data_IF_339934810731
#
_entry.id   IF_339934810731
#
_cell.length_a   1.000
_cell.length_b   1.000
_cell.length_c   1.000
_cell.angle_alpha   90.00
_cell.angle_beta   90.00
_cell.angle_gamma   90.00
#
_symmetry.space_group_name_H-M   'P 1'
#
loop_
_entity.id
_entity.type
_entity.pdbx_description
1 polymer ?
#
# COMPACT_ATOMS: atom_id res chain seq x y z
N UNK A 1 21.22 12.72 -10.58
CA UNK A 1 20.54 11.74 -9.87
C UNK A 1 19.93 12.02 -8.82
N UNK A 2 19.04 11.42 -8.13
CA UNK A 2 18.49 11.64 -7.55
C UNK A 2 18.88 11.32 -5.79
N UNK A 3 19.12 12.76 -5.07
CA UNK A 3 20.22 12.75 -3.89
C UNK A 3 19.10 12.13 -3.06
N UNK A 4 18.19 11.73 -2.75
CA UNK A 4 17.49 10.66 -1.64
C UNK A 4 18.00 9.76 -1.90
N UNK A 5 18.56 9.01 -2.86
CA UNK A 5 19.20 7.67 -3.02
C UNK A 5 20.43 7.38 -3.25
N UNK A 6 20.95 8.21 -2.75
CA UNK A 6 22.49 8.25 -2.51
C UNK A 6 22.66 7.62 -1.39
N UNK A 7 23.30 6.09 -1.31
CA UNK A 7 23.62 4.85 -0.65
C UNK A 7 22.12 4.12 -0.47
N UNK A 8 20.89 4.76 -0.79
CA UNK A 8 19.89 3.73 -0.81
C UNK A 8 19.64 2.74 -2.30
N UNK A 9 20.07 2.26 -2.99
CA UNK A 9 19.79 1.98 -4.45
C UNK A 9 19.62 0.63 -4.38
N UNK A 10 19.56 -0.01 -3.28
CA UNK A 10 18.17 -0.99 -3.12
C UNK A 10 16.88 -0.69 -3.13
N UNK A 11 16.37 0.59 -1.95
CA UNK A 11 15.09 1.24 -2.25
C UNK A 11 14.91 1.84 -3.16
N UNK A 12 15.65 2.19 -4.34
CA UNK A 12 15.61 2.69 -5.61
C UNK A 12 14.60 1.62 -6.41
N UNK A 13 15.42 0.59 -6.52
CA UNK A 13 14.75 -0.51 -7.06
C UNK A 13 13.64 -1.01 -6.93
N UNK A 14 13.21 -1.02 -5.29
CA UNK A 14 12.19 -1.45 -4.52
C UNK A 14 11.01 -0.86 -5.31
N UNK A 15 11.13 0.78 -5.11
CA UNK A 15 10.36 1.44 -5.57
C UNK A 15 9.89 1.72 -6.83
N UNK A 16 11.00 1.55 -7.74
CA UNK A 16 11.08 1.16 -9.18
C UNK A 16 9.90 0.35 -9.06
N UNK A 17 10.48 -0.83 -8.77
CA UNK A 17 9.06 -2.34 -9.17
C UNK A 17 7.84 -1.63 -8.68
N UNK A 18 7.87 -1.34 -7.25
CA UNK A 18 6.67 -0.78 -7.18
C UNK A 18 5.56 -0.36 -7.87
N UNK A 19 6.47 0.89 -8.02
CA UNK A 19 5.56 1.72 -9.09
C UNK A 19 5.41 1.30 -10.30
N UNK A 20 5.73 0.49 -10.97
CA UNK A 20 5.59 0.25 -12.40
C UNK A 20 4.54 -0.86 -12.26
N UNK A 21 4.74 -1.77 -11.46
CA UNK A 21 4.02 -3.02 -10.95
C UNK A 21 2.45 -2.26 -10.72
N UNK A 22 2.47 -1.61 -9.68
CA UNK A 22 1.53 -1.27 -8.86
C UNK A 22 0.43 -0.37 -9.83
N UNK A 23 0.60 0.32 -10.62
CA UNK A 23 0.17 1.03 -11.98
C UNK A 23 -0.31 0.32 -13.26
N UNK A 24 0.33 -0.74 -13.46
CA UNK A 24 0.01 -1.24 -14.59
C UNK A 24 -1.11 -2.53 -13.36
N UNK A 25 -0.79 -3.25 -12.60
CA UNK A 25 -1.55 -4.25 -12.02
C UNK A 25 -3.56 -3.01 -11.57
N UNK A 26 -3.55 -2.34 -10.89
CA UNK A 26 -4.39 -1.09 -10.61
C UNK A 26 -5.59 -0.84 -12.07
N UNK A 27 -4.80 -1.16 -13.22
CA UNK A 27 -5.31 -0.75 -14.46
C UNK A 27 -6.33 -2.25 -15.08
N UNK A 28 -5.49 -2.51 -14.72
CA UNK A 28 -5.57 -4.19 -15.35
C UNK A 28 -6.99 -5.12 -14.01
N UNK A 29 -6.63 -4.86 -12.88
CA UNK A 29 -7.89 -5.08 -11.82
C UNK A 29 -9.14 -4.49 -12.52
N UNK A 30 -9.13 -2.79 -12.00
CA UNK A 30 -9.82 -1.89 -12.59
C UNK A 30 -10.59 -1.74 -13.91
N UNK A 31 -10.20 -1.90 -14.77
CA UNK A 31 -10.52 -2.01 -16.21
C UNK A 31 -10.94 -3.90 -16.31
N UNK A 32 -10.94 -4.39 -15.74
CA UNK A 32 -11.49 -5.70 -15.75
C UNK A 32 -12.95 -5.84 -15.92
N UNK A 33 -13.19 -7.05 -16.33
CA UNK A 33 -14.75 -7.42 -15.83
C UNK A 33 -14.96 -8.02 -14.64
N UNK A 34 -15.93 -7.01 -14.34
CA UNK A 34 -16.44 -7.34 -12.93
C UNK A 34 -16.18 -5.79 -12.26
N UNK A 35 -17.07 -5.65 -10.98
CA UNK A 35 -17.03 -4.16 -9.73
C UNK A 35 -15.80 -4.67 -9.01
N UNK A 36 -15.06 -5.38 -9.30
CA UNK A 36 -14.23 -5.93 -8.08
C UNK A 36 -13.45 -4.25 -7.49
N UNK A 37 -13.26 -3.75 -6.09
CA UNK A 37 -12.55 -2.90 -5.95
C UNK A 37 -10.73 -3.39 -5.75
N UNK A 38 -9.83 -2.53 -5.76
CA UNK A 38 -8.68 -2.86 -5.48
C UNK A 38 -8.40 -2.07 -3.96
N UNK A 39 -7.58 -3.21 -3.51
CA UNK A 39 -7.22 -2.53 -1.68
C UNK A 39 -5.66 -3.40 -2.02
N UNK A 40 -4.90 -2.02 -1.98
CA UNK A 40 -2.80 -2.25 -1.56
C UNK A 40 -2.99 -2.30 -0.03
N UNK A 41 -2.20 -3.33 0.26
CA UNK A 41 -1.44 -3.40 1.41
C UNK A 41 -0.14 -3.01 1.61
N UNK A 42 0.35 -2.22 2.53
CA UNK A 42 1.44 -2.39 3.04
C UNK A 42 2.04 -2.85 4.15
N UNK A 43 2.40 -3.58 4.49
CA UNK A 43 2.78 -4.64 5.74
C UNK A 43 3.83 -3.62 6.59
N UNK A 44 4.65 -2.68 6.03
CA UNK A 44 5.65 -2.23 6.40
C UNK A 44 5.81 -0.29 6.56
N UNK A 45 5.15 -0.26 6.52
CA UNK A 45 4.35 1.24 5.52
C UNK A 45 5.31 2.37 6.52
N UNK A 46 6.14 2.19 7.06
CA UNK A 46 6.89 3.78 7.99
C UNK A 46 7.58 4.41 7.41
N UNK A 47 7.66 5.79 7.61
CA UNK A 47 8.44 6.49 6.85
C UNK A 47 9.97 6.57 6.99
N UNK A 48 10.31 5.20 7.39
CA UNK A 48 11.51 4.87 7.72
C UNK A 48 12.38 5.49 6.99
N UNK A 49 13.60 6.45 7.42
CA UNK A 49 14.70 7.05 6.91
C UNK A 49 14.31 7.85 6.10
N UNK A 50 12.65 8.27 5.72
CA UNK A 50 12.67 9.34 4.39
C UNK A 50 12.98 10.69 4.43
N UNK A 51 14.05 10.87 3.46
CA UNK A 51 14.83 12.04 3.46
C UNK A 51 13.96 12.96 2.83
N UNK A 52 12.97 13.00 2.57
CA UNK A 52 11.82 13.89 2.39
C UNK A 52 11.18 14.53 2.80
N UNK A 53 10.48 15.22 2.81
CA UNK A 53 9.24 16.78 4.17
C UNK A 53 8.07 15.65 3.73
N UNK A 54 7.82 15.28 2.34
CA UNK A 54 6.38 14.86 1.87
C UNK A 54 6.41 13.58 1.97
N UNK A 55 7.55 12.44 2.24
CA UNK A 55 7.45 11.05 2.51
C UNK A 55 7.93 10.72 0.98
N UNK A 56 8.00 11.29 0.07
CA UNK A 56 7.99 10.76 -1.61
C UNK A 56 8.74 9.53 -2.10
N UNK A 57 9.97 9.68 -1.28
CA UNK A 57 10.64 8.17 -1.12
C UNK A 57 10.33 7.24 0.07
N UNK A 58 9.06 7.22 0.59
CA UNK A 58 8.20 5.78 0.84
C UNK A 58 6.85 5.34 -0.08
N UNK A 59 7.03 3.65 0.04
CA UNK A 59 6.36 2.91 -0.53
C UNK A 59 4.70 3.44 -0.31
N UNK A 60 4.22 3.75 1.11
CA UNK A 60 2.90 4.34 0.81
C UNK A 60 2.94 5.86 0.37
N UNK A 61 3.70 6.67 0.13
CA UNK A 61 2.49 7.45 -0.38
C UNK A 61 3.35 7.71 -1.98
N UNK A 62 4.51 6.46 -2.03
CA UNK A 62 4.29 5.97 -3.86
C UNK A 62 2.89 5.49 -4.09
N UNK A 63 2.57 4.49 -3.18
CA UNK A 63 1.32 3.76 -3.64
C UNK A 63 0.19 4.80 -3.71
N UNK A 64 -0.28 6.20 -2.75
CA UNK A 64 -1.27 6.74 -2.61
C UNK A 64 -1.12 7.06 -3.85
N UNK A 65 0.34 7.63 -4.60
CA UNK A 65 0.09 8.97 -5.77
C UNK A 65 -0.46 8.26 -6.95
N UNK A 66 -0.10 7.36 -7.13
CA UNK A 66 0.11 5.95 -8.18
C UNK A 66 -1.61 5.95 -8.41
N UNK A 67 -1.98 5.35 -7.08
CA UNK A 67 -3.74 4.41 -7.50
C UNK A 67 -4.52 6.29 -7.27
N UNK A 68 -4.11 7.42 -6.84
CA UNK A 68 -5.10 8.65 -6.87
C UNK A 68 -5.31 8.79 -8.53
N UNK A 69 -3.75 8.77 -8.84
CA UNK A 69 -3.76 8.97 -10.51
C UNK A 69 -4.36 7.95 -11.07
N UNK A 70 -4.79 6.69 -10.89
CA UNK A 70 -5.61 5.60 -11.50
C UNK A 70 -7.04 5.76 -10.93
N UNK A 71 -7.47 5.86 -9.87
CA UNK A 71 -8.64 6.60 -9.27
C UNK A 71 -9.59 7.69 -10.44
N UNK A 72 -8.45 9.09 -10.27
CA UNK A 72 -8.69 9.85 -11.43
C UNK A 72 -8.97 9.70 -12.82
N UNK A 73 -8.25 9.22 -13.53
CA UNK A 73 -8.48 8.78 -14.51
C UNK A 73 -9.53 8.03 -14.96
N UNK A 74 -9.89 6.59 -14.37
CA UNK A 74 -11.16 6.25 -14.19
C UNK A 74 -12.32 6.55 -13.80
N UNK A 75 -12.15 7.81 -13.12
CA UNK A 75 -13.33 8.69 -12.81
C UNK A 75 -13.29 9.81 -14.00
N UNK A 76 -12.50 10.20 -14.90
CA UNK A 76 -12.60 10.57 -16.08
C UNK A 76 -13.10 10.01 -17.12
N UNK A 77 -12.83 8.86 -16.73
CA UNK A 77 -13.26 7.65 -18.17
C UNK A 77 -14.89 7.10 -18.01
N UNK A 78 -15.40 7.71 -16.87
CA UNK A 78 -16.74 7.75 -16.95
C UNK A 78 -16.87 6.37 -16.19
N UNK A 79 -16.06 5.53 -15.55
CA UNK A 79 -15.79 4.26 -14.87
C UNK A 79 -15.50 4.50 -13.65
N UNK A 80 -15.86 5.61 -12.37
CA UNK A 80 -15.41 5.55 -11.08
C UNK A 80 -15.67 3.90 -10.33
N UNK A 81 -13.95 4.06 -9.84
CA UNK A 81 -13.91 2.29 -9.24
C UNK A 81 -13.26 2.76 -7.73
N UNK A 82 -13.90 1.90 -6.64
CA UNK A 82 -13.14 2.62 -5.13
C UNK A 82 -11.64 1.81 -5.18
N UNK A 83 -11.12 2.42 -3.97
CA UNK A 83 -9.66 2.04 -4.17
C UNK A 83 -9.19 2.27 -2.21
N UNK A 84 -8.55 1.53 -2.00
CA UNK A 84 -8.29 1.45 -0.81
C UNK A 84 -7.27 0.42 -0.37
N UNK A 85 -6.61 1.77 0.63
CA UNK A 85 -5.16 1.05 1.26
C UNK A 85 -5.35 0.67 2.43
N UNK A 86 -4.87 -0.15 2.91
CA UNK A 86 -4.39 -0.59 4.69
C UNK A 86 -2.45 -0.36 4.45
N UNK A 87 -2.26 0.67 5.98
CA UNK A 87 -1.07 0.75 6.20
C UNK A 87 -1.03 0.39 7.42
N UNK A 88 0.19 -0.58 7.64
CA UNK A 88 1.05 -1.04 9.12
C UNK A 88 2.12 -0.35 9.30
N UNK A 89 2.16 -0.10 10.59
CA UNK A 89 3.46 0.69 11.16
C UNK A 89 3.21 0.43 12.72
N UNK A 90 5.07 -0.12 12.93
CA UNK A 90 4.80 -0.49 14.69
C UNK A 90 5.47 0.65 15.59
N UNK A 91 6.16 1.44 14.88
CA UNK A 91 6.62 2.32 15.62
C UNK A 91 6.31 3.46 16.01
N UNK A 92 5.43 3.91 17.18
CA UNK A 92 4.44 4.84 17.93
C UNK A 92 5.21 6.15 17.18
N UNK A 93 6.12 6.49 16.76
CA UNK A 93 6.45 7.68 16.70
C UNK A 93 6.49 8.18 15.13
N UNK A 94 7.02 7.30 14.62
CA UNK A 94 6.95 6.64 12.89
C UNK A 94 5.02 6.42 12.53
N UNK A 95 4.20 5.96 13.16
CA UNK A 95 2.76 5.77 12.85
C UNK A 95 1.92 6.72 13.48
N UNK A 96 2.84 8.19 14.05
CA UNK A 96 2.17 9.18 14.57
C UNK A 96 2.43 10.25 12.56
N UNK A 97 3.34 10.04 12.35
CA UNK A 97 3.44 10.74 11.21
C UNK A 97 3.03 10.29 9.46
N UNK A 98 3.04 8.69 9.99
CA UNK A 98 2.44 8.25 8.71
C UNK A 98 0.76 8.48 9.20
N UNK A 99 0.07 8.64 10.04
CA UNK A 99 -1.47 9.04 10.00
C UNK A 99 -1.40 10.32 9.88
N UNK A 100 -0.82 10.92 10.52
CA UNK A 100 -0.92 12.69 9.77
C UNK A 100 -0.69 12.69 7.95
N UNK A 101 0.61 12.07 8.07
CA UNK A 101 0.37 12.61 6.13
C UNK A 101 -0.62 11.76 4.94
N UNK A 102 -1.08 10.81 5.64
CA UNK A 102 -2.25 10.01 4.67
C UNK A 102 -3.95 10.56 5.20
N UNK A 103 -4.23 11.15 6.37
CA UNK A 103 -5.10 11.95 6.53
C UNK A 103 -5.81 12.67 5.67
N UNK A 104 -4.75 13.56 4.70
CA UNK A 104 -5.93 14.22 4.14
C UNK A 104 -5.95 13.78 2.81
N UNK A 105 -5.48 12.95 2.26
CA UNK A 105 -6.05 11.61 1.02
C UNK A 105 -7.16 10.83 1.12
N UNK A 106 -7.34 10.69 2.35
CA UNK A 106 -8.75 9.91 2.71
C UNK A 106 -9.78 10.52 2.56
N UNK A 107 -10.44 9.73 1.41
CA UNK A 107 -11.95 10.48 1.12
C UNK A 107 -13.30 9.14 1.05
N UNK A 108 -13.57 8.26 1.36
CA UNK A 108 -14.20 7.18 1.54
C UNK A 108 -15.13 7.44 0.79
N UNK A 109 -16.06 9.12 0.45
CA UNK A 109 -17.12 9.51 -0.04
C UNK A 109 -17.13 9.74 -1.62
N UNK A 110 -15.79 9.87 -1.87
CA UNK A 110 -15.33 9.77 -3.16
C UNK A 110 -14.67 8.17 -3.61
N UNK A 111 -14.95 7.31 -2.87
CA UNK A 111 -14.34 5.87 -3.35
C UNK A 111 -12.51 5.53 -3.07
N UNK A 112 -12.36 6.94 -2.35
CA UNK A 112 -10.72 6.50 -1.83
C UNK A 112 -10.86 6.63 -0.39
N UNK A 113 -10.48 5.17 0.20
CA UNK A 113 -10.34 4.62 1.57
C UNK A 113 -9.17 4.49 2.17
N UNK A 114 -8.84 5.33 3.11
CA UNK A 114 -7.36 4.38 3.63
C UNK A 114 -7.59 4.32 4.84
N UNK A 115 -7.53 3.08 5.72
CA UNK A 115 -6.63 3.00 7.04
C UNK A 115 -5.61 2.38 7.31
N UNK A 116 -5.84 2.74 8.31
CA UNK A 116 -4.06 2.31 9.15
C UNK A 116 -4.16 1.74 10.27
N UNK A 117 -3.07 0.97 10.63
CA UNK A 117 -2.93 0.10 11.88
C UNK A 117 -1.70 0.62 12.43
N UNK A 118 -1.55 0.37 13.92
CA UNK A 118 -0.56 0.84 14.94
C UNK A 118 -0.32 -0.64 15.37
N UNK A 119 0.94 -1.06 14.84
CA UNK A 119 1.13 -2.66 16.10
C UNK A 119 2.08 -3.30 14.63
N UNK A 120 2.66 -4.35 14.67
CA UNK A 120 3.04 -5.72 14.36
C UNK A 120 2.21 -6.13 13.46
N UNK A 121 2.59 -6.30 12.20
CA UNK A 121 1.86 -7.01 10.90
C UNK A 121 1.52 -8.11 11.18
N UNK A 122 2.02 -8.79 12.10
CA UNK A 122 1.27 -10.52 12.62
C UNK A 122 -0.53 -9.91 13.26
N UNK A 123 -0.15 -9.01 14.32
CA UNK A 123 -1.31 -8.46 14.60
C UNK A 123 -2.48 -7.82 13.97
N UNK A 124 -2.08 -7.13 12.73
CA UNK A 124 -2.58 -6.03 11.86
C UNK A 124 -3.86 -7.47 11.12
N UNK A 125 -3.12 -8.51 10.68
CA UNK A 125 -3.81 -9.75 9.53
C UNK A 125 -4.89 -9.88 9.80
N UNK A 126 -5.56 -9.95 10.91
CA UNK A 126 -7.36 -10.06 11.33
C UNK A 126 -7.79 -8.95 10.57
N UNK A 127 -7.64 -7.83 10.68
CA UNK A 127 -7.57 -6.30 10.78
C UNK A 127 -7.68 -6.31 8.73
N UNK A 128 -6.62 -6.77 8.59
CA UNK A 128 -6.43 -6.57 6.94
C UNK A 128 -7.26 -7.41 6.45
N UNK A 129 -7.28 -8.93 6.71
CA UNK A 129 -8.77 -9.94 6.07
C UNK A 129 -9.95 -8.87 6.39
N UNK A 130 -10.66 -8.73 7.04
CA UNK A 130 -11.54 -8.23 7.20
C UNK A 130 -11.93 -6.62 6.54
N UNK A 131 -11.00 -5.73 6.26
CA UNK A 131 -10.74 -4.79 5.36
C UNK A 131 -10.73 -5.03 3.94
N UNK A 132 -10.01 -6.00 3.54
CA UNK A 132 -9.86 -6.78 1.88
C UNK A 132 -11.10 -7.34 1.76
N UNK A 133 -11.65 -7.76 2.78
CA UNK A 133 -13.47 -8.24 2.49
C UNK A 133 -13.07 -9.12 1.05
N UNK A 134 -13.28 -8.61 0.04
CA UNK A 134 -14.28 -9.37 -1.25
C UNK A 134 -12.87 -9.05 -2.78
N UNK A 135 -12.53 -7.69 -2.08
CA UNK A 135 -11.24 -7.16 -2.89
C UNK A 135 -10.64 -7.80 -3.59
N UNK A 136 -10.05 -7.44 -4.91
CA UNK A 136 -8.54 -7.68 -5.96
C UNK A 136 -7.65 -7.15 -4.11
N UNK A 137 -6.72 -8.14 -3.58
CA UNK A 137 -5.45 -7.35 -2.69
C UNK A 137 -4.19 -7.43 -3.75
N UNK A 138 -3.86 -6.45 -3.18
CA UNK A 138 -2.23 -6.43 -3.58
C UNK A 138 -1.22 -6.39 -2.29
N UNK A 139 -0.75 -7.01 -1.57
CA UNK A 139 0.12 -7.02 -0.21
C UNK A 139 1.31 -6.71 -0.47
N UNK A 140 1.78 -5.53 -0.17
CA UNK A 140 3.47 -5.04 -0.79
C UNK A 140 4.09 -5.67 0.76
N UNK A 141 5.12 -6.55 1.04
CA UNK A 141 5.78 -6.89 2.13
C UNK A 141 7.50 -6.83 2.07
N UNK A 142 7.70 -5.58 2.96
CA UNK A 142 8.69 -5.37 2.61
C UNK A 142 9.80 -4.92 4.26
N UNK A 143 10.02 -6.08 4.96
CA UNK A 143 10.33 -5.79 6.68
C UNK A 143 11.94 -5.66 6.25
N UNK A 144 12.26 -4.35 6.77
CA UNK A 144 14.18 -3.93 7.31
C UNK A 144 14.89 -4.82 7.53
N UNK A 145 14.05 -6.33 7.90
CA UNK A 145 15.00 -7.60 8.37
C UNK A 145 14.11 -8.86 8.80
N UNK A 146 14.68 -9.89 8.22
CA UNK A 146 13.97 -11.38 8.06
C UNK A 146 14.22 -12.46 9.44
N UNK A 147 14.36 -11.47 10.79
CA UNK A 147 14.66 -12.12 12.10
C UNK A 147 13.33 -12.29 12.61
N UNK A 148 12.27 -13.35 12.97
CA UNK A 148 11.78 -13.52 13.90
C UNK A 148 10.22 -13.43 12.82
N UNK A 149 10.00 -13.94 11.81
CA UNK A 149 8.54 -14.11 11.23
C UNK A 149 8.26 -15.17 11.34
N UNK A 150 6.65 -14.99 11.51
CA UNK A 150 6.05 -16.30 11.30
C UNK A 150 5.18 -16.37 10.22
N UNK A 151 6.13 -17.28 9.36
CA UNK A 151 5.44 -17.59 7.82
C UNK A 151 4.13 -17.83 8.06
N UNK A 152 3.16 -18.67 8.97
CA UNK A 152 2.05 -19.02 9.36
C UNK A 152 1.26 -17.94 8.87
N UNK A 153 1.54 -16.77 9.55
CA UNK A 153 0.65 -15.58 9.63
C UNK A 153 0.46 -15.13 8.61
N UNK A 154 1.76 -14.66 7.94
CA UNK A 154 1.58 -14.39 5.96
C UNK A 154 1.01 -15.60 5.23
N UNK A 155 1.01 -16.56 5.53
CA UNK A 155 0.38 -17.77 5.04
C UNK A 155 -1.46 -17.43 4.63
N UNK A 156 -1.96 -16.61 5.95
CA UNK A 156 -3.48 -16.07 5.57
C UNK A 156 -3.73 -14.92 4.58
N UNK A 157 -2.34 -14.10 4.67
CA UNK A 157 -2.93 -13.32 3.21
C UNK A 157 -2.73 -13.90 2.11
N UNK A 158 -1.50 -14.71 1.92
CA UNK A 158 -0.99 -15.67 0.23
C UNK A 158 -2.22 -16.71 0.13
N UNK A 159 -3.32 -16.64 1.26
CA UNK A 159 -4.49 -17.96 0.87
C UNK A 159 -5.81 -16.42 0.45
N UNK A 160 -5.88 -15.30 0.44
CA UNK A 160 -6.22 -14.43 0.21
C UNK A 160 -6.81 -14.47 -1.67
N UNK A 161 -7.96 -14.86 -2.19
CA UNK A 161 -8.10 -14.78 -3.12
C UNK A 161 -9.60 -13.86 -3.51
N UNK A 162 -9.80 -13.00 -4.70
CA UNK A 162 -8.41 -12.90 -5.57
C UNK A 162 -7.16 -11.65 -4.67
N UNK A 163 -6.33 -12.38 -5.43
CA UNK A 163 -5.02 -11.24 -5.23
C UNK A 163 -3.64 -11.33 -5.05
N UNK A 164 -2.63 -11.07 -4.62
CA UNK A 164 -1.17 -11.20 -5.02
C UNK A 164 -0.29 -10.73 -3.94
N UNK A 165 0.56 -11.06 -3.74
CA UNK A 165 1.77 -10.90 -2.27
C UNK A 165 3.02 -10.50 -3.35
N UNK A 166 3.49 -9.01 -3.11
CA UNK A 166 4.84 -8.90 -3.22
C UNK A 166 6.13 -8.64 -2.27
N UNK A 167 6.92 -9.56 -2.02
CA UNK A 167 8.07 -9.82 -1.15
C UNK A 167 9.39 -9.10 -1.80
#
# INVERSE_FOLDING_TARGET
MNEAYTGREQTLAKHFILEKYLQKLAYKVLQGKGDLPLTYVDAFSGPWESKTTNFADTSFMIAIRILKRVHADLAASGRPRPIRCFFVEEDTATYQQLYAAVASFNDPSKGFEIATFHGKFEDAVPQILKFVGRSYALTFIDPTGWKGYEFPKVGAILKHRPGEVLL
#
